data_IF_979932341416
#
_entry.id   IF_979932341416
#
_cell.length_a   1.000
_cell.length_b   1.000
_cell.length_c   1.000
_cell.angle_alpha   90.00
_cell.angle_beta   90.00
_cell.angle_gamma   90.00
#
_symmetry.space_group_name_H-M   'P 1'
#
loop_
_entity.id
_entity.type
_entity.pdbx_description
1 polymer ?
#
# COMPACT_ATOMS: atom_id res chain seq x y z
N UNK A 1 5.53 6.63 2.61
CA UNK A 1 5.04 5.72 3.37
C UNK A 1 6.04 4.47 3.78
N UNK A 2 6.61 4.31 5.06
CA UNK A 2 7.31 3.58 6.22
C UNK A 2 6.18 2.76 5.70
N UNK A 3 7.30 0.98 5.75
CA UNK A 3 6.01 -0.14 6.15
C UNK A 3 7.25 -0.97 7.15
N UNK A 4 6.62 -1.36 8.23
CA UNK A 4 7.00 -2.64 8.95
C UNK A 4 7.03 -3.90 9.00
N UNK A 5 7.05 -4.78 9.70
CA UNK A 5 6.93 -6.46 9.50
C UNK A 5 6.01 -7.31 10.65
N UNK A 6 4.56 -7.18 10.44
CA UNK A 6 3.44 -7.93 11.26
C UNK A 6 2.77 -8.89 10.50
N UNK A 7 2.69 -10.20 11.02
CA UNK A 7 1.61 -11.65 10.43
C UNK A 7 0.89 -10.95 9.38
N UNK A 8 1.04 -11.16 8.02
CA UNK A 8 0.31 -11.39 7.37
C UNK A 8 0.69 -12.34 6.56
N UNK A 9 -0.28 -13.24 5.86
CA UNK A 9 -0.22 -14.51 5.33
C UNK A 9 0.39 -14.24 3.96
N UNK A 10 0.09 -13.12 3.62
CA UNK A 10 0.99 -12.43 1.76
C UNK A 10 2.52 -12.56 2.18
N UNK A 11 2.61 -13.19 0.86
CA UNK A 11 4.98 -13.55 0.98
C UNK A 11 5.13 -12.52 0.24
N UNK A 12 6.16 -11.76 0.32
CA UNK A 12 6.72 -11.16 -0.75
C UNK A 12 8.08 -11.63 -0.91
N UNK A 13 8.51 -11.89 -2.40
CA UNK A 13 10.02 -12.39 -3.16
C UNK A 13 11.09 -10.95 -3.78
N UNK A 14 12.01 -10.70 -3.02
CA UNK A 14 12.68 -9.92 -3.89
C UNK A 14 13.31 -10.67 -5.39
N UNK A 15 13.14 -10.65 -6.32
CA UNK A 15 13.81 -10.39 -8.00
C UNK A 15 15.02 -10.40 -8.06
N UNK A 16 15.65 -11.51 -9.27
CA UNK A 16 17.14 -11.75 -9.46
C UNK A 16 17.71 -10.59 -10.52
N UNK A 17 16.62 -9.89 -10.88
CA UNK A 17 16.59 -9.15 -12.13
C UNK A 17 16.86 -7.51 -11.40
N UNK A 18 15.88 -6.80 -11.06
CA UNK A 18 16.06 -5.85 -10.11
C UNK A 18 16.21 -5.37 -8.81
N UNK A 19 16.42 -6.61 -8.16
CA UNK A 19 16.45 -6.43 -6.42
C UNK A 19 14.80 -5.71 -5.37
N UNK A 20 14.14 -5.72 -6.64
CA UNK A 20 12.90 -5.15 -5.91
C UNK A 20 12.20 -6.43 -5.21
N UNK A 21 11.13 -5.54 -4.65
CA UNK A 21 10.26 -6.63 -3.89
C UNK A 21 8.78 -7.11 -4.44
N UNK A 22 8.13 -7.87 -4.08
CA UNK A 22 6.98 -8.22 -5.44
C UNK A 22 6.14 -8.92 -4.06
N UNK A 23 5.36 -9.09 -4.50
CA UNK A 23 3.82 -10.13 -3.91
C UNK A 23 4.02 -10.85 -4.52
N UNK A 24 3.77 -12.03 -3.84
CA UNK A 24 3.85 -12.90 -4.56
C UNK A 24 2.82 -14.36 -3.72
N UNK A 25 2.52 -15.56 -4.49
CA UNK A 25 2.00 -16.76 -4.06
C UNK A 25 3.22 -17.82 -4.59
N UNK A 26 2.99 -18.98 -3.92
CA UNK A 26 3.95 -20.34 -4.15
C UNK A 26 3.14 -21.62 -4.01
N UNK A 27 3.72 -21.96 -5.17
CA UNK A 27 3.00 -22.95 -5.89
C UNK A 27 3.64 -24.15 -6.36
N UNK A 28 3.63 -25.53 -5.17
CA UNK A 28 4.50 -26.37 -6.00
C UNK A 28 3.95 -27.49 -7.16
N UNK A 29 4.22 -27.50 -8.00
CA UNK A 29 4.30 -28.29 -9.11
C UNK A 29 5.29 -29.82 -9.05
N UNK A 30 5.15 -30.85 -9.05
CA UNK A 30 5.71 -31.73 -8.74
C UNK A 30 6.79 -31.58 -7.59
N UNK A 31 8.16 -31.58 -8.62
CA UNK A 31 9.29 -31.13 -8.21
C UNK A 31 9.77 -29.57 -7.85
N UNK A 32 8.97 -28.52 -8.49
CA UNK A 32 9.72 -27.85 -9.11
C UNK A 32 8.24 -26.45 -8.37
N UNK A 33 9.07 -25.65 -7.46
CA UNK A 33 8.86 -24.48 -6.71
C UNK A 33 8.08 -23.08 -7.97
N UNK A 34 7.35 -23.06 -8.11
CA UNK A 34 6.74 -21.73 -8.52
C UNK A 34 6.64 -21.02 -8.00
N UNK A 35 6.96 -19.22 -8.03
CA UNK A 35 6.84 -18.18 -7.56
C UNK A 35 5.71 -17.27 -8.89
N UNK A 36 4.62 -17.20 -8.10
CA UNK A 36 3.97 -16.43 -8.93
C UNK A 36 3.63 -15.27 -8.51
N UNK A 37 3.72 -14.24 -9.29
CA UNK A 37 3.75 -13.02 -9.19
C UNK A 37 2.38 -12.48 -9.28
N UNK A 38 1.70 -11.71 -8.18
CA UNK A 38 0.50 -10.93 -8.13
C UNK A 38 -0.04 -9.74 -9.31
N UNK A 39 -0.69 -9.76 -9.53
CA UNK A 39 -1.27 -9.08 -10.58
C UNK A 39 -0.36 -8.72 -11.89
N UNK A 40 0.68 -9.71 -12.28
CA UNK A 40 1.37 -10.23 -13.55
C UNK A 40 0.30 -11.39 -13.96
N UNK A 41 1.28 -11.72 -15.43
CA UNK A 41 0.58 -12.82 -16.37
C UNK A 41 1.36 -14.19 -16.14
N UNK A 42 1.08 -15.04 -15.94
CA UNK A 42 2.10 -16.15 -15.89
C UNK A 42 3.18 -16.64 -16.88
N UNK A 43 3.44 -15.77 -17.41
CA UNK A 43 4.83 -15.57 -18.18
C UNK A 43 6.40 -14.91 -17.15
N UNK A 44 5.84 -14.96 -16.50
CA UNK A 44 6.80 -13.56 -15.42
C UNK A 44 7.20 -14.60 -14.19
N UNK A 45 6.41 -16.05 -13.60
CA UNK A 45 6.21 -17.05 -12.56
C UNK A 45 7.78 -17.24 -13.22
N UNK A 46 8.57 -17.11 -12.01
CA UNK A 46 9.87 -17.50 -11.49
C UNK A 46 9.82 -19.22 -11.05
N UNK A 47 10.63 -20.22 -11.93
CA UNK A 47 10.77 -21.68 -11.73
C UNK A 47 11.26 -21.80 -10.95
N UNK A 48 11.63 -23.14 -9.89
CA UNK A 48 12.98 -23.24 -9.18
C UNK A 48 12.90 -25.06 -9.16
N UNK A 49 14.31 -25.60 -8.86
CA UNK A 49 13.93 -27.18 -8.70
C UNK A 49 15.30 -26.97 -7.83
N UNK A 50 15.46 -28.10 -7.48
CA UNK A 50 16.17 -28.83 -6.04
C UNK A 50 17.65 -28.73 -7.37
N UNK A 51 17.42 -28.96 -9.10
CA UNK A 51 18.67 -28.83 -9.39
C UNK A 51 19.51 -27.46 -9.54
N UNK A 52 18.64 -26.64 -9.23
CA UNK A 52 18.72 -25.25 -9.73
C UNK A 52 20.66 -24.38 -8.33
N UNK A 53 19.87 -25.44 -6.87
CA UNK A 53 20.88 -25.17 -6.22
C UNK A 53 22.63 -25.99 -6.19
N UNK A 54 23.58 -25.47 -6.39
CA UNK A 54 24.59 -25.84 -5.84
C UNK A 54 24.90 -27.17 -4.58
N UNK A 55 24.86 -26.42 -4.06
CA UNK A 55 24.96 -26.26 -1.91
C UNK A 55 24.13 -25.21 -1.36
N UNK A 56 24.07 -25.84 -0.03
CA UNK A 56 22.80 -25.03 0.83
C UNK A 56 22.97 -23.71 1.58
N UNK A 57 24.24 -22.82 0.70
CA UNK A 57 24.41 -21.64 0.81
C UNK A 57 23.51 -21.19 -0.62
N UNK A 58 23.45 -21.88 -1.41
CA UNK A 58 22.68 -20.86 -2.55
C UNK A 58 21.28 -21.45 -2.33
N UNK A 59 20.81 -22.50 -1.61
CA UNK A 59 19.34 -22.75 -1.09
C UNK A 59 19.06 -21.50 0.36
N UNK A 60 20.23 -21.20 0.90
CA UNK A 60 20.17 -20.07 1.78
C UNK A 60 19.81 -19.10 1.68
N UNK A 61 20.88 -18.55 0.73
CA UNK A 61 20.63 -17.37 -0.42
C UNK A 61 19.22 -17.08 -1.02
N UNK A 62 18.87 -18.06 -1.59
CA UNK A 62 17.15 -18.10 -2.34
C UNK A 62 16.20 -17.89 -1.25
N UNK A 63 16.51 -18.44 -0.01
CA UNK A 63 14.88 -18.65 1.55
C UNK A 63 15.63 -17.14 2.04
N UNK A 64 16.62 -16.09 2.11
CA UNK A 64 16.58 -15.00 2.12
C UNK A 64 16.24 -14.08 1.37
N UNK A 65 15.51 -14.53 -0.17
CA UNK A 65 14.88 -13.58 -1.07
C UNK A 65 13.40 -14.03 -0.35
N UNK A 66 12.92 -14.26 0.17
CA UNK A 66 11.53 -14.13 0.34
C UNK A 66 11.37 -13.53 2.25
N UNK A 67 10.55 -12.75 2.33
CA UNK A 67 9.53 -12.52 3.61
C UNK A 67 8.26 -12.18 3.67
N UNK A 68 7.62 -12.06 4.94
CA UNK A 68 6.11 -11.61 5.27
C UNK A 68 6.21 -10.19 4.51
N UNK A 69 4.96 -9.64 4.16
CA UNK A 69 4.22 -8.40 3.76
C UNK A 69 4.76 -7.22 4.51
N UNK A 70 5.22 -6.38 4.54
CA UNK A 70 5.55 -5.11 5.18
C UNK A 70 4.23 -4.91 5.56
N UNK A 71 3.55 -4.20 6.88
CA UNK A 71 2.84 -3.72 7.08
C UNK A 71 2.73 -2.31 6.80
N UNK A 72 1.99 -1.03 6.68
CA UNK A 72 1.87 -0.23 6.57
C UNK A 72 2.19 0.74 8.22
N UNK A 73 3.23 1.72 8.71
CA UNK A 73 3.28 1.88 9.91
C UNK A 73 2.13 3.53 9.54
N UNK A 74 1.24 3.08 10.83
CA UNK A 74 0.24 3.48 11.02
C UNK A 74 1.00 5.34 11.96
N UNK A 75 0.13 6.87 11.69
CA UNK A 75 -0.04 7.74 12.11
C UNK A 75 0.69 7.96 13.53
N UNK A 76 0.14 6.91 14.52
CA UNK A 76 0.00 6.80 16.06
C UNK A 76 1.66 6.14 16.25
N UNK A 77 1.99 5.27 15.13
CA UNK A 77 3.40 4.71 15.09
C UNK A 77 4.42 5.60 14.47
N UNK A 78 4.27 6.25 14.09
CA UNK A 78 5.34 6.93 13.80
C UNK A 78 6.30 7.51 14.29
N UNK A 79 6.25 7.65 15.67
CA UNK A 79 7.44 7.75 16.88
C UNK A 79 8.26 7.15 17.02
N UNK A 80 7.86 5.39 16.42
CA UNK A 80 8.80 4.47 16.86
C UNK A 80 9.63 4.17 15.21
N UNK A 81 9.66 4.82 14.34
CA UNK A 81 10.81 5.41 13.33
C UNK A 81 11.53 6.05 13.92
N UNK A 82 12.87 5.62 13.67
CA UNK A 82 14.58 6.12 13.90
C UNK A 82 15.42 6.43 13.21
N UNK A 83 16.33 6.93 13.26
CA UNK A 83 17.66 6.69 12.40
C UNK A 83 18.11 5.41 12.02
N UNK A 84 18.39 4.54 10.81
CA UNK A 84 18.95 3.40 10.70
C UNK A 84 17.99 2.39 10.77
N UNK A 85 16.21 2.78 11.09
CA UNK A 85 15.35 1.91 10.82
C UNK A 85 14.97 1.48 9.66
N UNK A 86 15.10 0.21 9.04
CA UNK A 86 15.05 -0.68 7.79
C UNK A 86 13.68 -0.38 7.29
N UNK A 87 13.45 0.27 6.51
CA UNK A 87 11.71 0.25 6.00
C UNK A 87 12.03 0.00 4.28
N UNK A 88 10.62 -0.56 4.25
CA UNK A 88 10.35 -1.01 2.40
C UNK A 88 9.80 0.62 2.10
N UNK A 89 10.63 1.05 1.37
CA UNK A 89 11.00 2.40 0.52
C UNK A 89 10.08 2.17 -0.82
N UNK A 90 9.10 2.93 -1.14
CA UNK A 90 8.98 2.68 -2.95
C UNK A 90 9.64 3.95 -3.91
N UNK A 91 9.89 3.15 -5.09
CA UNK A 91 10.33 4.58 -5.73
C UNK A 91 9.78 4.59 -6.88
N UNK A 92 9.27 5.63 -7.24
CA UNK A 92 8.36 5.69 -8.90
C UNK A 92 9.91 5.47 -10.27
N UNK A 93 8.65 4.36 -10.97
CA UNK A 93 9.81 4.72 -12.19
C UNK A 93 8.58 5.01 -13.46
N UNK A 94 8.77 6.20 -14.10
CA UNK A 94 7.75 6.50 -15.07
C UNK A 94 6.57 6.56 -14.51
N UNK A 95 5.32 6.90 -15.43
CA UNK A 95 4.01 7.27 -15.27
C UNK A 95 3.47 5.87 -13.95
N UNK A 96 3.63 4.72 -13.79
CA UNK A 96 3.09 3.85 -13.60
C UNK A 96 3.57 2.75 -12.73
N UNK A 97 4.69 2.65 -12.88
CA UNK A 97 5.71 2.02 -12.39
C UNK A 97 6.46 2.58 -10.82
N UNK A 98 6.14 1.47 -9.85
CA UNK A 98 6.20 1.85 -8.46
C UNK A 98 6.85 0.33 -7.90
N UNK A 99 8.07 0.49 -7.57
CA UNK A 99 9.14 -0.66 -7.24
C UNK A 99 9.41 -0.54 -5.49
N UNK A 100 9.57 -1.62 -5.21
CA UNK A 100 9.75 -1.49 -3.79
C UNK A 100 11.14 -2.24 -3.00
N UNK A 101 11.71 -1.55 -2.47
CA UNK A 101 13.16 -1.71 -2.40
C UNK A 101 13.51 -1.85 -0.21
N UNK A 102 14.61 -2.16 0.04
CA UNK A 102 14.58 -1.78 1.65
C UNK A 102 15.99 -1.12 1.35
N UNK A 103 15.32 0.22 2.21
CA UNK A 103 16.05 1.44 3.04
C UNK A 103 16.25 1.82 4.29
N UNK A 104 17.27 2.25 4.17
CA UNK A 104 17.97 2.67 5.66
C UNK A 104 17.17 4.13 5.75
N UNK A 105 16.58 4.32 6.76
CA UNK A 105 16.06 5.97 7.05
C UNK A 105 17.54 6.84 7.93
N UNK A 106 17.88 7.57 7.15
CA UNK A 106 19.15 8.85 7.10
C UNK A 106 18.83 9.63 8.41
N UNK A 107 17.65 9.82 8.26
CA UNK A 107 17.07 11.01 9.46
C UNK A 107 15.68 10.78 9.88
N UNK A 108 15.10 11.66 10.90
CA UNK A 108 13.46 11.61 11.09
C UNK A 108 13.53 12.69 11.45
N UNK A 109 12.33 13.60 10.98
CA UNK A 109 11.79 14.94 11.38
C UNK A 109 10.64 15.01 12.46
N UNK A 110 10.63 15.00 13.11
CA UNK A 110 9.50 14.70 13.61
C UNK A 110 8.46 16.05 13.79
N UNK A 111 7.16 16.26 13.12
CA UNK A 111 6.35 17.26 13.32
C UNK A 111 4.84 16.81 14.13
N UNK A 112 4.61 17.39 14.79
CA UNK A 112 3.21 17.30 15.36
C UNK A 112 1.69 16.96 14.36
N UNK A 113 1.44 16.48 14.47
CA UNK A 113 0.63 15.40 13.17
C UNK A 113 -0.80 16.32 13.76
N UNK A 114 -1.42 16.32 15.34
CA UNK A 114 -2.30 16.86 16.13
C UNK A 114 -2.28 18.18 15.57
N UNK A 115 -3.24 18.74 15.13
CA UNK A 115 -2.81 20.13 14.69
C UNK A 115 -3.57 21.42 15.70
N UNK A 116 -1.76 21.44 16.40
CA UNK A 116 -1.94 22.99 16.50
C UNK A 116 -2.42 23.96 15.64
N UNK A 117 -3.74 24.19 14.87
CA UNK A 117 -4.55 25.01 13.96
C UNK A 117 -3.55 26.27 13.79
N UNK A 118 -2.74 26.31 12.87
CA UNK A 118 -2.28 28.01 12.51
C UNK A 118 -3.51 28.52 11.69
N UNK A 119 -3.93 29.20 12.56
CA UNK A 119 -5.30 30.07 12.41
C UNK A 119 -5.04 30.78 11.04
N UNK A 120 -5.31 30.48 9.90
CA UNK A 120 -5.26 32.04 8.91
C UNK A 120 -5.96 33.10 9.24
N UNK A 121 -5.85 33.93 7.87
CA UNK A 121 -6.05 35.24 8.01
C UNK A 121 -8.00 35.31 8.55
N UNK A 122 -8.44 34.37 8.30
CA UNK A 122 -9.88 34.04 8.35
C UNK A 122 -10.57 33.29 9.76
N UNK A 123 -9.34 33.26 10.82
CA UNK A 123 -9.67 32.25 12.03
C UNK A 123 -10.08 30.72 11.54
N UNK A 124 -9.73 30.40 10.31
CA UNK A 124 -9.62 29.09 9.99
C UNK A 124 -8.67 28.39 9.78
N UNK A 125 -8.16 27.06 10.61
CA UNK A 125 -6.35 26.66 10.40
C UNK A 125 -6.41 26.20 8.91
N UNK A 126 -5.52 26.38 8.53
CA UNK A 126 -4.56 25.43 7.37
C UNK A 126 -3.90 24.44 8.02
N UNK A 127 -4.47 23.35 7.12
CA UNK A 127 -3.69 22.54 7.47
C UNK A 127 -3.79 21.39 5.73
N UNK A 128 -2.87 20.72 5.50
CA UNK A 128 -2.91 19.79 4.08
C UNK A 128 -3.99 18.84 4.65
N UNK A 129 -5.06 18.98 3.87
CA UNK A 129 -6.29 17.63 3.98
C UNK A 129 -7.44 18.51 4.56
N UNK A 130 -8.15 17.51 4.96
CA UNK A 130 -9.29 18.29 5.87
C UNK A 130 -9.12 18.14 7.24
N UNK A 131 -9.65 19.41 8.01
CA UNK A 131 -9.38 19.00 9.78
C UNK A 131 -10.27 17.79 10.42
N UNK A 132 -9.59 17.33 10.85
CA UNK A 132 -9.45 16.36 12.29
C UNK A 132 -10.52 16.71 12.76
N UNK A 133 -12.11 15.71 12.98
CA UNK A 133 -13.08 15.70 13.87
C UNK A 133 -12.36 15.32 15.31
N UNK A 134 -12.95 15.56 15.98
CA UNK A 134 -12.72 15.24 17.87
C UNK A 134 -12.20 13.85 17.95
N UNK A 135 -11.34 13.04 18.28
CA UNK A 135 -11.52 11.41 18.27
C UNK A 135 -12.79 11.07 19.10
N UNK A 136 -13.23 11.80 20.29
CA UNK A 136 -14.43 12.00 21.13
C UNK A 136 -15.83 12.39 20.54
N UNK A 137 -15.98 12.70 19.43
CA UNK A 137 -16.93 13.12 18.51
C UNK A 137 -16.94 12.25 17.40
N UNK A 138 -16.54 11.61 16.76
CA UNK A 138 -16.33 10.27 15.95
C UNK A 138 -17.07 9.18 16.55
N UNK A 139 -18.24 9.15 15.46
CA UNK A 139 -18.70 8.28 15.57
C UNK A 139 -19.12 7.12 13.84
N UNK A 140 -19.78 6.01 14.22
CA UNK A 140 -19.78 4.93 13.20
C UNK A 140 -20.28 5.50 12.12
N UNK A 141 -20.43 6.42 11.55
CA UNK A 141 -21.38 7.10 10.39
C UNK A 141 -20.13 7.46 9.78
N UNK A 142 -19.16 8.53 10.36
CA UNK A 142 -18.10 8.49 9.60
C UNK A 142 -17.12 8.08 9.07
N UNK A 143 -16.90 6.56 9.32
CA UNK A 143 -16.65 5.54 8.68
C UNK A 143 -17.39 4.41 7.78
N UNK A 144 -18.55 4.72 7.69
CA UNK A 144 -19.82 3.97 6.84
C UNK A 144 -19.60 4.30 5.33
N UNK A 145 -19.84 4.38 3.83
CA UNK A 145 -20.72 4.40 2.93
C UNK A 145 -21.38 3.55 2.24
N UNK A 146 -22.69 4.04 1.86
CA UNK A 146 -23.07 3.57 1.72
C UNK A 146 -23.67 3.74 0.14
N UNK A 147 -24.28 2.76 -1.16
CA UNK A 147 -24.79 3.34 -2.23
C UNK A 147 -23.78 2.52 -3.21
N UNK A 148 -22.59 2.26 -3.27
CA UNK A 148 -21.29 1.57 -4.05
C UNK A 148 -22.06 0.69 -4.70
N UNK A 149 -22.99 -0.18 -3.95
CA UNK A 149 -23.92 -1.26 -4.60
C UNK A 149 -24.53 -0.57 -5.84
N UNK A 150 -25.00 0.29 -5.62
CA UNK A 150 -26.24 0.94 -6.91
C UNK A 150 -25.32 1.43 -8.30
N UNK A 151 -25.99 0.77 -8.94
CA UNK A 151 -25.30 1.38 -10.43
C UNK A 151 -25.84 3.00 -10.71
N UNK A 152 -24.78 3.40 -11.18
CA UNK A 152 -24.98 5.72 -11.33
C UNK A 152 -25.72 5.72 -12.59
N UNK A 153 -26.44 6.47 -12.92
CA UNK A 153 -27.25 6.69 -14.35
C UNK A 153 -25.85 7.28 -15.40
N UNK A 154 -26.21 6.17 -16.09
CA UNK A 154 -25.10 6.53 -17.23
C UNK A 154 -25.99 6.87 -18.62
N UNK A 155 -27.63 7.06 -18.51
CA UNK A 155 -27.61 7.97 -19.62
C UNK A 155 -28.04 9.44 -19.65
N UNK A 156 -27.10 9.44 -19.62
CA UNK A 156 -26.38 10.96 -19.71
C UNK A 156 -25.39 11.31 -21.09
N UNK A 157 -24.61 12.60 -21.27
CA UNK A 157 -23.92 12.46 -22.39
C UNK A 157 -22.71 11.40 -22.75
N UNK A 158 -22.01 11.62 -21.69
CA UNK A 158 -20.78 10.93 -21.26
C UNK A 158 -20.57 9.67 -21.63
N UNK A 159 -22.18 8.71 -21.51
CA UNK A 159 -22.04 7.01 -21.44
C UNK A 159 -21.55 6.95 -20.00
N UNK A 160 -21.43 7.61 -19.06
CA UNK A 160 -20.13 7.04 -18.30
C UNK A 160 -20.72 7.85 -16.94
N UNK A 161 -20.91 7.10 -15.57
CA UNK A 161 -20.87 8.01 -14.10
C UNK A 161 -20.23 7.36 -13.18
N UNK A 162 -19.17 8.10 -12.82
CA UNK A 162 -18.21 8.17 -11.58
C UNK A 162 -18.72 8.77 -10.58
N UNK A 163 -18.50 7.28 -9.61
CA UNK A 163 -19.07 7.81 -8.00
C UNK A 163 -17.98 7.32 -7.31
N UNK A 164 -17.80 8.46 -6.63
CA UNK A 164 -16.08 8.68 -5.96
C UNK A 164 -16.39 8.92 -4.21
N UNK A 165 -15.44 8.06 -3.44
CA UNK A 165 -15.62 7.93 -2.29
C UNK A 165 -13.87 8.16 -1.58
N UNK A 166 -13.86 9.40 -1.59
CA UNK A 166 -12.77 10.11 -0.87
C UNK A 166 -12.85 10.57 0.74
N UNK A 167 -11.92 11.00 1.02
CA UNK A 167 -12.61 11.85 2.15
C UNK A 167 -13.70 13.09 2.13
N UNK A 168 -13.85 13.78 1.48
CA UNK A 168 -15.30 14.20 0.82
C UNK A 168 -16.69 13.20 1.58
N UNK A 169 -16.61 12.10 0.76
CA UNK A 169 -18.01 11.31 1.10
C UNK A 169 -18.38 10.20 2.41
N UNK A 170 -16.30 10.29 2.70
CA UNK A 170 -16.21 9.04 3.85
C UNK A 170 -15.30 9.34 4.62
N UNK A 171 -15.70 10.74 5.46
CA UNK A 171 -14.68 11.73 6.54
C UNK A 171 -13.56 10.67 6.93
N UNK A 172 -13.95 9.69 7.38
CA UNK A 172 -13.21 8.56 8.02
C UNK A 172 -11.56 8.07 7.07
N UNK A 173 -11.83 8.55 6.20
CA UNK A 173 -10.32 8.36 5.18
C UNK A 173 -9.17 9.05 5.43
N UNK A 174 -9.65 10.14 6.12
CA UNK A 174 -8.26 10.88 6.20
C UNK A 174 -7.20 10.80 6.42
N UNK A 175 -5.78 11.22 6.29
CA UNK A 175 -4.61 10.64 6.43
C UNK A 175 -4.50 9.44 6.20
N UNK A 176 -5.62 8.27 5.66
CA UNK A 176 -5.36 6.92 5.48
C UNK A 176 -4.79 6.62 3.55
N UNK A 177 -4.81 7.46 3.32
CA UNK A 177 -3.91 6.90 2.10
C UNK A 177 -4.50 6.25 1.06
N UNK A 178 -5.85 6.01 1.39
CA UNK A 178 -6.91 5.24 0.45
C UNK A 178 -7.99 5.98 0.04
N UNK A 179 -8.75 5.48 -1.44
CA UNK A 179 -9.79 6.21 -1.14
C UNK A 179 -10.47 4.81 -2.67
N UNK A 180 -11.39 5.61 -2.88
CA UNK A 180 -12.55 4.23 -3.94
C UNK A 180 -13.24 5.20 -4.74
N UNK A 181 -13.46 4.49 -5.80
CA UNK A 181 -13.89 5.31 -7.24
C UNK A 181 -14.89 3.32 -7.93
N UNK A 182 -16.21 4.18 -7.84
CA UNK A 182 -17.32 3.03 -8.81
C UNK A 182 -17.50 4.24 -10.34
N UNK A 183 -16.69 3.40 -11.64
CA UNK A 183 -17.40 4.03 -12.75
C UNK A 183 -18.02 2.95 -13.48
N UNK A 184 -19.56 3.62 -13.80
CA UNK A 184 -20.44 2.66 -14.47
C UNK A 184 -20.18 3.40 -16.33
N UNK A 185 -20.68 2.65 -17.05
CA UNK A 185 -20.76 2.62 -18.43
C UNK A 185 -21.41 2.39 -19.17
N UNK A 186 -22.36 2.92 -19.85
CA UNK A 186 -23.39 2.72 -20.84
C UNK A 186 -22.97 1.55 -21.66
N UNK A 187 -23.30 0.43 -22.56
CA UNK A 187 -22.99 -0.55 -23.17
C UNK A 187 -22.43 0.45 -24.58
#
# INVERSE_FOLDING_TARGET
>A
MVIVNQDSTSLEFQTYEDNAWYAVCLVLQGKTLVVKFYDFPDTYDEKFSTADFKDTKELEKFIGRFRPTYVQVQDNKCKEITDRTIVCASKVFGINDVKFYDAAVQEVKIKDHNANLKMGKSGRPRVNGVVCKDPKLTQANDFFFSGLHLPGNTSNFLGSKVTPVNVAQLPGLNTLGISMVRIDYAP
#
